data_IF_431720434571
#
_entry.id   IF_431720434571
#
_cell.length_a   1.000
_cell.length_b   1.000
_cell.length_c   1.000
_cell.angle_alpha   90.00
_cell.angle_beta   90.00
_cell.angle_gamma   90.00
#
_symmetry.space_group_name_H-M   'P 1'
#
loop_
_entity.id
_entity.type
_entity.pdbx_description
1 polymer ?
#
# COMPACT_ATOMS: atom_id res chain seq x y z
N UNK A 1 13.31 -7.10 -12.83
CA UNK A 1 11.95 -6.21 -13.12
C UNK A 1 11.65 -5.41 -11.88
N UNK A 2 11.79 -4.29 -11.63
CA UNK A 2 10.68 -3.71 -10.46
C UNK A 2 9.46 -3.88 -10.80
N UNK A 3 9.32 -4.45 -10.04
CA UNK A 3 7.45 -4.70 -9.26
C UNK A 3 7.52 -3.58 -8.10
N UNK A 4 8.01 -2.57 -7.75
CA UNK A 4 7.93 -1.90 -6.73
C UNK A 4 7.90 -0.49 -7.35
N UNK A 5 7.04 0.83 -6.55
CA UNK A 5 7.06 1.83 -6.53
C UNK A 5 7.72 2.12 -5.30
N UNK A 6 8.25 3.61 -5.38
CA UNK A 6 8.13 4.10 -3.77
C UNK A 6 8.11 5.53 -4.14
N UNK A 7 6.94 5.98 -2.98
CA UNK A 7 6.39 7.12 -2.83
C UNK A 7 7.19 7.86 -1.20
N UNK A 8 6.78 9.02 -1.54
CA UNK A 8 7.15 9.71 -0.53
C UNK A 8 6.49 10.56 0.10
N UNK A 9 6.01 10.66 1.69
CA UNK A 9 5.39 11.60 2.63
C UNK A 9 5.63 12.29 3.66
N UNK A 10 5.60 12.85 4.16
CA UNK A 10 6.19 13.95 5.26
C UNK A 10 5.15 13.41 6.32
N UNK A 11 5.54 12.77 8.00
CA UNK A 11 4.45 12.44 8.68
C UNK A 11 4.00 13.84 9.41
N UNK A 12 2.76 13.40 10.01
CA UNK A 12 1.99 15.11 10.09
C UNK A 12 1.83 14.54 11.47
N UNK A 13 1.80 15.54 12.41
CA UNK A 13 1.71 16.24 13.93
C UNK A 13 0.65 15.15 13.95
N UNK A 14 -0.41 14.92 13.73
CA UNK A 14 -1.95 14.66 13.51
C UNK A 14 -1.52 12.93 13.96
N UNK A 15 -0.19 12.32 13.50
CA UNK A 15 -0.12 11.28 13.57
C UNK A 15 0.63 10.27 14.50
N UNK A 16 1.02 11.17 15.59
CA UNK A 16 1.93 11.14 16.51
C UNK A 16 1.04 10.48 17.46
N UNK A 17 1.70 10.03 18.64
CA UNK A 17 0.81 10.13 19.71
C UNK A 17 1.34 10.63 20.91
N UNK A 18 1.29 10.15 21.92
CA UNK A 18 1.80 10.82 23.51
C UNK A 18 3.37 10.47 24.04
N UNK A 19 3.91 9.87 22.80
CA UNK A 19 4.94 9.27 23.23
C UNK A 19 5.57 9.87 21.82
N UNK A 20 5.23 10.73 21.64
CA UNK A 20 5.78 11.23 20.69
C UNK A 20 6.43 10.62 19.39
N UNK A 21 6.01 9.61 18.93
CA UNK A 21 6.08 8.50 17.92
C UNK A 21 4.97 8.55 17.21
N UNK A 22 5.35 7.99 15.63
CA UNK A 22 4.24 7.50 14.94
C UNK A 22 3.15 7.08 15.84
N UNK A 23 1.84 7.20 15.81
CA UNK A 23 1.24 5.60 16.28
C UNK A 23 0.97 5.08 15.35
N UNK A 24 1.20 3.52 15.86
CA UNK A 24 1.05 2.55 15.26
C UNK A 24 0.89 2.16 14.26
N UNK A 25 -0.86 2.38 14.21
CA UNK A 25 -1.90 2.59 13.34
C UNK A 25 -1.66 3.21 11.61
N UNK A 26 -1.12 4.05 12.13
CA UNK A 26 -0.78 5.28 11.07
C UNK A 26 0.51 4.49 9.67
N UNK A 27 0.92 3.43 9.94
CA UNK A 27 1.88 2.77 9.35
C UNK A 27 0.97 2.38 8.35
N UNK A 28 -0.22 1.20 8.14
CA UNK A 28 -1.36 0.77 7.75
C UNK A 28 -1.54 1.81 6.62
N UNK A 29 -1.96 3.46 7.11
CA UNK A 29 -2.68 4.50 6.21
C UNK A 29 -1.11 4.92 5.15
N UNK A 30 -0.21 4.73 5.36
CA UNK A 30 0.88 4.79 4.36
C UNK A 30 1.32 3.65 3.54
N UNK A 31 0.74 2.32 4.07
CA UNK A 31 0.72 1.41 3.05
C UNK A 31 -0.23 1.49 2.34
N UNK A 32 -1.27 2.11 2.01
CA UNK A 32 -2.76 2.56 1.42
C UNK A 32 -2.29 3.48 0.52
N UNK A 33 -1.34 4.96 0.71
CA UNK A 33 -0.93 5.86 0.26
C UNK A 33 0.10 4.56 -0.88
N UNK A 34 1.07 3.87 -0.47
CA UNK A 34 2.10 3.53 -1.12
C UNK A 34 1.50 2.39 -2.37
N UNK A 35 0.36 1.73 -2.29
CA UNK A 35 -0.22 0.66 -3.06
C UNK A 35 -1.30 1.52 -4.04
N UNK A 36 -1.60 3.01 -3.41
CA UNK A 36 -2.39 4.09 -4.17
C UNK A 36 -1.64 4.24 -5.56
N UNK A 37 -0.42 4.87 -4.74
CA UNK A 37 0.44 5.34 -5.52
C UNK A 37 0.95 4.21 -7.18
N UNK A 38 1.41 3.28 -6.36
CA UNK A 38 1.86 2.06 -7.45
C UNK A 38 0.96 1.89 -8.28
N UNK A 39 -0.44 1.78 -8.09
CA UNK A 39 -1.95 1.34 -8.75
C UNK A 39 -1.37 2.63 -10.25
N UNK A 40 -1.38 4.13 -9.55
CA UNK A 40 -1.41 5.16 -10.14
C UNK A 40 0.01 5.19 -10.96
N UNK A 41 1.02 4.88 -10.87
CA UNK A 41 2.22 4.63 -11.64
C UNK A 41 1.66 3.51 -12.85
N UNK A 42 0.98 2.52 -12.61
CA UNK A 42 1.35 2.00 -13.36
C UNK A 42 0.03 1.64 -14.76
N UNK A 43 -0.80 3.12 -13.98
CA UNK A 43 -1.72 3.69 -15.32
C UNK A 43 -3.01 3.25 -14.89
N UNK A 44 -3.30 2.85 -13.63
CA UNK A 44 -4.63 2.10 -13.09
C UNK A 44 -5.03 2.63 -12.33
N UNK A 45 -5.52 3.85 -12.21
CA UNK A 45 -5.90 4.60 -10.91
C UNK A 45 -6.89 3.95 -9.89
N UNK A 46 -6.88 3.95 -8.62
CA UNK A 46 -7.84 3.18 -8.20
C UNK A 46 -8.90 3.95 -8.29
N UNK A 47 -9.17 5.34 -8.31
CA UNK A 47 -10.30 6.13 -8.67
C UNK A 47 -11.30 5.41 -10.02
N UNK A 48 -9.98 5.23 -10.74
CA UNK A 48 -10.65 4.60 -11.83
C UNK A 48 -11.35 2.96 -11.58
N UNK A 49 -10.72 2.26 -10.84
CA UNK A 49 -11.35 1.05 -10.71
C UNK A 49 -12.62 1.69 -10.13
N UNK A 50 -12.76 1.78 -8.86
CA UNK A 50 -14.19 2.20 -8.08
C UNK A 50 -15.21 2.90 -9.27
N UNK A 51 -14.69 3.63 -10.18
CA UNK A 51 -15.63 4.53 -10.91
C UNK A 51 -16.50 3.29 -11.58
N UNK A 52 -15.70 2.39 -12.04
CA UNK A 52 -15.86 1.06 -12.86
C UNK A 52 -16.80 0.11 -12.25
N UNK A 53 -16.78 0.30 -10.77
CA UNK A 53 -17.40 -0.95 -10.06
C UNK A 53 -16.95 -2.03 -9.44
N UNK A 54 -15.32 -1.72 -9.58
CA UNK A 54 -14.40 -2.37 -8.42
C UNK A 54 -13.77 -1.55 -7.29
N UNK A 55 -13.52 -2.49 -6.09
CA UNK A 55 -12.72 -2.14 -5.17
C UNK A 55 -11.98 -3.14 -4.68
N UNK A 56 -11.12 -2.67 -4.02
CA UNK A 56 -9.75 -3.74 -3.30
C UNK A 56 -10.20 -3.81 -2.07
N UNK A 57 -10.68 -4.60 -1.33
CA UNK A 57 -10.94 -4.55 0.07
C UNK A 57 -9.85 -5.49 0.76
N UNK A 58 -9.28 -4.62 2.17
CA UNK A 58 -8.10 -5.72 2.27
C UNK A 58 -8.45 -6.55 3.79
N UNK A 59 -8.45 -7.51 2.99
CA UNK A 59 -8.70 -8.67 4.09
C UNK A 59 -7.89 -9.72 5.06
N UNK A 60 -6.49 -9.06 4.85
CA UNK A 60 -4.95 -9.14 6.08
C UNK A 60 -4.21 -8.03 5.50
N UNK A 61 -3.40 -7.60 6.89
CA UNK A 61 -2.52 -6.70 6.76
C UNK A 61 -1.83 -7.10 8.34
N UNK A 62 -0.50 -6.72 7.88
CA UNK A 62 0.59 -7.31 8.74
C UNK A 62 1.74 -6.33 8.99
N UNK A 63 2.13 -5.54 9.81
CA UNK A 63 3.27 -4.90 10.04
C UNK A 63 4.26 -5.86 11.11
N UNK A 64 5.52 -5.25 11.19
CA UNK A 64 6.68 -5.56 12.02
C UNK A 64 7.12 -3.97 11.80
N UNK A 65 7.43 -3.84 13.38
CA UNK A 65 7.71 -2.29 13.91
C UNK A 65 9.31 -2.59 14.29
N UNK A 66 10.29 -1.30 13.47
CA UNK A 66 11.75 -1.58 13.53
C UNK A 66 12.44 -0.46 14.24
N UNK A 67 12.15 0.41 13.69
CA UNK A 67 12.23 1.64 15.05
C UNK A 67 11.40 2.91 14.65
N UNK A 68 11.06 3.66 15.43
CA UNK A 68 9.83 4.84 15.68
C UNK A 68 10.22 5.74 14.88
N UNK A 69 8.97 6.10 13.84
CA UNK A 69 8.98 7.56 13.18
C UNK A 69 8.43 8.62 14.25
N UNK A 70 9.06 9.82 13.80
CA UNK A 70 8.74 11.44 14.46
C UNK A 70 7.82 12.01 13.77
N UNK A 71 7.16 13.10 14.02
CA UNK A 71 6.56 14.18 13.63
C UNK A 71 7.91 14.99 12.61
N UNK A 72 7.44 15.33 11.72
CA UNK A 72 7.64 15.39 10.31
C UNK A 72 9.14 15.22 9.47
N UNK A 73 9.21 13.72 10.16
CA UNK A 73 9.95 13.10 9.03
C UNK A 73 9.61 12.71 7.55
N UNK A 74 10.26 12.72 7.16
CA UNK A 74 10.13 12.25 5.68
C UNK A 74 10.37 10.84 5.67
N UNK A 75 8.99 9.82 5.29
CA UNK A 75 9.63 8.56 5.03
C UNK A 75 9.09 8.22 3.61
N UNK A 76 9.54 7.16 3.14
CA UNK A 76 9.80 6.33 1.83
C UNK A 76 8.99 5.52 1.90
N UNK A 77 8.20 5.20 1.30
CA UNK A 77 7.40 3.89 1.06
C UNK A 77 7.34 2.77 0.34
N UNK A 78 8.15 2.01 0.37
CA UNK A 78 8.16 1.16 -1.33
C UNK A 78 7.29 -0.32 -0.84
N UNK A 79 6.27 0.17 -1.54
CA UNK A 79 5.21 -0.96 -2.35
C UNK A 79 5.87 -1.78 -3.46
N UNK A 80 5.81 -3.43 -2.91
CA UNK A 80 6.52 -4.27 -3.87
C UNK A 80 4.98 -4.81 -4.25
N UNK A 81 4.55 -5.45 -5.85
CA UNK A 81 3.90 -6.34 -5.54
C UNK A 81 4.13 -7.73 -6.12
N UNK A 82 3.68 -8.69 -5.38
CA UNK A 82 4.29 -9.83 -4.31
C UNK A 82 3.27 -11.15 -5.04
N UNK A 83 1.81 -10.94 -5.69
CA UNK A 83 0.99 -11.29 -6.02
C UNK A 83 -0.48 -11.31 -6.33
N UNK A 84 -1.07 -11.98 -7.42
CA UNK A 84 -1.88 -12.15 -8.46
C UNK A 84 -2.54 -13.16 -8.26
N UNK A 85 -4.11 -13.15 -8.02
CA UNK A 85 -4.74 -14.13 -8.07
C UNK A 85 -6.02 -13.47 -9.11
N UNK A 86 -7.35 -14.61 -9.38
CA UNK A 86 -8.25 -14.32 -10.05
C UNK A 86 -9.18 -13.39 -9.29
N UNK A 87 -9.24 -13.21 -7.73
CA UNK A 87 -9.86 -12.45 -6.74
C UNK A 87 -8.90 -11.79 -5.84
N UNK A 88 -7.71 -11.60 -6.15
CA UNK A 88 -6.78 -11.12 -4.82
C UNK A 88 -5.50 -10.70 -5.09
N UNK A 89 -5.15 -9.78 -4.50
CA UNK A 89 -3.88 -9.69 -4.73
C UNK A 89 -3.33 -9.18 -3.61
N UNK A 90 -1.33 -9.34 -3.34
CA UNK A 90 -1.14 -9.40 -2.56
C UNK A 90 0.33 -8.38 -2.60
N UNK A 91 0.67 -7.08 -1.56
CA UNK A 91 1.45 -5.97 -1.71
C UNK A 91 2.65 -6.85 -0.29
N UNK A 92 3.95 -6.57 -0.46
CA UNK A 92 4.86 -6.17 0.44
C UNK A 92 5.25 -4.14 0.23
N UNK A 93 5.39 -3.84 1.67
CA UNK A 93 5.96 -2.77 1.92
C UNK A 93 7.30 -2.69 2.50
N UNK A 94 8.17 -2.16 2.14
CA UNK A 94 9.41 -1.38 3.28
C UNK A 94 8.90 0.11 3.37
N UNK A 95 9.08 1.08 4.64
CA UNK A 95 9.03 1.68 5.11
C UNK A 95 10.42 2.04 5.32
N UNK A 96 11.07 2.93 5.08
CA UNK A 96 12.02 3.73 5.67
C UNK A 96 12.23 5.34 5.78
N UNK A 97 13.24 5.45 6.83
CA UNK A 97 13.65 7.21 6.74
C UNK A 97 13.76 7.46 5.65
N UNK A 98 13.10 8.41 4.93
CA UNK A 98 13.88 8.68 3.16
C UNK A 98 15.41 9.29 3.18
N UNK A 99 15.95 9.86 4.63
CA UNK A 99 17.24 10.99 4.61
C UNK A 99 18.40 9.96 4.96
N UNK A 100 18.07 9.18 6.33
CA UNK A 100 19.12 8.07 6.90
C UNK A 100 19.50 6.80 6.12
N UNK A 101 18.11 6.32 5.36
CA UNK A 101 17.71 4.97 5.15
C UNK A 101 17.24 3.93 6.15
N UNK A 102 17.25 4.43 7.72
CA UNK A 102 16.71 3.53 8.79
C UNK A 102 15.42 2.91 8.07
N UNK A 103 15.14 1.63 7.96
CA UNK A 103 13.89 0.68 8.60
C UNK A 103 13.15 1.47 9.87
N UNK A 104 12.04 1.78 9.11
CA UNK A 104 11.28 1.76 10.20
C UNK A 104 10.37 0.62 10.34
N UNK A 105 9.66 0.04 9.21
CA UNK A 105 8.81 -1.04 9.14
C UNK A 105 8.74 -1.87 8.26
N UNK A 106 8.26 -2.69 8.12
CA UNK A 106 8.19 -3.74 6.65
C UNK A 106 6.35 -4.26 7.11
N UNK A 107 6.06 -4.51 5.89
CA UNK A 107 4.41 -4.76 6.35
C UNK A 107 4.09 -5.49 5.00
N UNK A 108 2.64 -6.72 4.82
CA UNK A 108 1.80 -6.96 4.21
C UNK A 108 0.81 -6.80 4.13
N UNK A 109 0.08 -6.67 3.43
CA UNK A 109 -1.47 -6.78 2.83
C UNK A 109 -1.80 -7.71 1.65
N UNK A 110 -3.01 -8.16 2.05
CA UNK A 110 -3.80 -8.92 0.64
C UNK A 110 -4.93 -8.09 0.92
N UNK A 111 -5.29 -8.00 -0.41
CA UNK A 111 -6.67 -6.93 -0.58
C UNK A 111 -7.60 -8.11 -1.83
N UNK A 112 -8.70 -8.24 -1.75
CA UNK A 112 -9.58 -8.94 -2.28
C UNK A 112 -10.42 -7.71 -3.25
N UNK A 113 -10.95 -8.45 -4.43
CA UNK A 113 -11.69 -7.31 -5.06
C UNK A 113 -13.29 -7.77 -4.99
N UNK A 114 -13.85 -6.85 -4.85
CA UNK A 114 -15.32 -6.30 -4.74
C UNK A 114 -16.40 -6.16 -5.58
N UNK A 115 -17.41 -6.08 -5.43
CA UNK A 115 -18.35 -5.68 -6.55
C UNK A 115 -18.70 -4.23 -6.04
N UNK A 116 -19.66 -3.71 -6.57
CA UNK A 116 -20.49 -2.45 -6.38
C UNK A 116 -21.25 -2.90 -5.18
N UNK A 117 -22.00 -4.73 -4.98
CA UNK A 117 -22.67 -4.81 -3.88
C UNK A 117 -21.65 -5.22 -2.64
N UNK A 118 -20.31 -4.90 -2.54
CA UNK A 118 -19.60 -5.39 -1.67
C UNK A 118 -19.25 -7.24 -1.59
N UNK A 119 -19.56 -7.66 -2.79
CA UNK A 119 -19.29 -9.30 -2.47
C UNK A 119 -17.99 -9.06 -3.69
N UNK A 120 -17.69 -10.57 -3.15
CA UNK A 120 -16.33 -11.06 -3.78
C UNK A 120 -16.73 -10.59 -5.51
N UNK A 121 -15.61 -10.57 -5.80
CA UNK A 121 -15.71 -10.69 -7.92
C UNK A 121 -14.37 -10.99 -8.21
N UNK A 122 -14.04 -11.75 -9.25
CA UNK A 122 -12.62 -11.70 -9.72
C UNK A 122 -12.84 -10.06 -9.96
N UNK A 123 -10.87 -10.14 -10.25
CA UNK A 123 -10.30 -8.75 -10.84
C UNK A 123 -10.96 -8.69 -12.19
N UNK A 124 -11.07 -7.38 -12.49
CA UNK A 124 -11.44 -7.35 -14.32
C UNK A 124 -10.13 -8.11 -15.17
N UNK A 125 -10.49 -8.43 -16.07
CA UNK A 125 -9.47 -8.87 -16.96
C UNK A 125 -7.97 -8.07 -16.94
N UNK A 126 -8.50 -7.22 -17.86
CA UNK A 126 -7.27 -6.07 -18.34
C UNK A 126 -6.78 -5.48 -16.89
N UNK A 127 -7.11 -5.20 -16.15
CA UNK A 127 -6.53 -5.11 -14.57
C UNK A 127 -5.62 -5.88 -14.26
N UNK A 128 -6.42 -7.16 -14.09
CA UNK A 128 -5.52 -8.10 -14.01
C UNK A 128 -3.79 -8.66 -15.19
N UNK A 129 -4.10 -8.48 -16.03
CA UNK A 129 -3.43 -8.70 -17.06
C UNK A 129 -2.58 -7.84 -16.75
N UNK A 130 -2.48 -6.40 -16.82
CA UNK A 130 -1.59 -5.42 -16.31
C UNK A 130 -0.45 -5.33 -15.25
N UNK A 131 -1.28 -6.16 -14.33
CA UNK A 131 -0.61 -6.95 -12.61
C UNK A 131 0.18 -7.68 -12.99
N UNK A 132 -0.05 -8.75 -13.99
CA UNK A 132 0.16 -9.88 -14.33
C UNK A 132 1.82 -9.71 -14.95
N UNK A 133 1.45 -8.18 -15.56
CA UNK A 133 2.83 -8.39 -16.57
C UNK A 133 4.50 -7.76 -15.88
N UNK A 134 3.38 -7.32 -14.69
CA UNK A 134 4.96 -7.10 -13.83
C UNK A 134 5.42 -7.83 -12.60
N UNK A 135 4.39 -8.61 -12.35
CA UNK A 135 4.75 -9.30 -11.75
C UNK A 135 5.99 -10.24 -11.32
#
# INVERSE_FOLDING_TARGET
MPHSHATELRVRYAETDRMGVVYYANYLVWCEVGRVEFLRALGRSYATLEHEGTGLAVAEASVRYLAPARFDDLVRVETTLTGVRSRAVTFDYLITHAESGVRLATAHTALVSIDRDGKLSAIPAAFRAALEAIL
#
